data_IF_586586389723
#
_entry.id   IF_586586389723
#
_cell.length_a   1.000
_cell.length_b   1.000
_cell.length_c   1.000
_cell.angle_alpha   90.00
_cell.angle_beta   90.00
_cell.angle_gamma   90.00
#
_symmetry.space_group_name_H-M   'P 1'
#
loop_
_entity.id
_entity.type
_entity.pdbx_description
1 polymer ?
#
# COMPACT_ATOMS: atom_id res chain seq x y z
N UNK A 1 -33.39 13.39 -50.21
CA UNK A 1 -32.16 13.48 -48.91
C UNK A 1 -31.64 14.88 -49.21
N UNK A 2 -32.34 15.72 -48.89
CA UNK A 2 -32.01 17.05 -48.84
C UNK A 2 -29.92 17.14 -48.11
N UNK A 3 -29.67 18.14 -48.83
CA UNK A 3 -28.45 18.47 -48.23
C UNK A 3 -28.39 19.17 -46.27
N UNK A 4 -29.38 19.58 -46.21
CA UNK A 4 -29.42 20.07 -44.89
C UNK A 4 -29.66 19.18 -43.87
N UNK A 5 -30.30 17.70 -44.29
CA UNK A 5 -30.33 16.38 -43.10
C UNK A 5 -29.15 15.64 -42.88
N UNK A 6 -28.25 15.87 -43.93
CA UNK A 6 -27.17 15.57 -43.94
C UNK A 6 -26.29 16.11 -42.99
N UNK A 7 -26.07 17.25 -43.54
CA UNK A 7 -25.15 18.49 -41.97
C UNK A 7 -25.57 18.13 -40.73
N UNK A 8 -27.28 17.91 -40.37
CA UNK A 8 -27.25 17.72 -39.19
C UNK A 8 -27.10 16.28 -38.45
N UNK A 9 -27.28 15.36 -39.23
CA UNK A 9 -27.00 14.25 -38.88
C UNK A 9 -25.15 14.00 -38.43
N UNK A 10 -24.27 14.57 -39.41
CA UNK A 10 -22.79 14.44 -39.14
C UNK A 10 -23.07 15.44 -37.49
N UNK A 11 -23.54 16.47 -37.80
CA UNK A 11 -23.02 17.21 -36.60
C UNK A 11 -23.35 16.76 -34.85
N UNK A 12 -24.20 15.67 -35.08
CA UNK A 12 -25.23 14.69 -33.96
C UNK A 12 -23.82 13.82 -33.89
N UNK A 13 -23.26 13.06 -34.93
CA UNK A 13 -22.24 12.19 -34.63
C UNK A 13 -20.91 13.18 -33.51
N UNK A 14 -20.67 14.04 -34.32
CA UNK A 14 -19.42 14.59 -33.51
C UNK A 14 -19.37 15.20 -31.97
N UNK A 15 -21.04 15.54 -31.83
CA UNK A 15 -21.40 15.71 -30.49
C UNK A 15 -21.36 14.73 -29.64
N UNK A 16 -21.70 13.43 -30.02
CA UNK A 16 -20.89 12.01 -28.77
C UNK A 16 -19.82 11.72 -28.74
N UNK A 17 -19.06 12.34 -29.25
CA UNK A 17 -17.31 11.95 -28.97
C UNK A 17 -16.91 12.73 -28.22
N UNK A 18 -17.74 13.48 -27.49
CA UNK A 18 -16.52 14.69 -26.62
C UNK A 18 -16.81 14.61 -24.99
N UNK A 19 -17.59 13.17 -24.52
CA UNK A 19 -17.51 13.29 -23.18
C UNK A 19 -16.94 12.08 -22.56
N UNK A 20 -16.22 11.43 -22.77
CA UNK A 20 -14.83 10.38 -22.25
C UNK A 20 -14.17 11.23 -21.40
N UNK A 21 -14.63 11.45 -20.35
CA UNK A 21 -13.84 12.09 -19.14
C UNK A 21 -12.58 10.84 -18.91
N UNK A 22 -10.89 11.03 -18.82
CA UNK A 22 -10.21 10.19 -18.47
C UNK A 22 -10.37 9.58 -17.25
N UNK A 23 -10.55 8.15 -17.51
CA UNK A 23 -10.60 7.41 -16.30
C UNK A 23 -9.25 7.88 -15.34
N UNK A 24 -9.06 8.83 -14.84
CA UNK A 24 -8.12 8.66 -13.75
C UNK A 24 -7.73 7.44 -12.81
N UNK A 25 -6.18 6.95 -13.42
CA UNK A 25 -5.90 5.65 -12.98
C UNK A 25 -5.40 5.92 -11.22
N UNK A 26 -6.24 4.84 -10.82
CA UNK A 26 -6.17 5.33 -9.12
C UNK A 26 -4.89 4.91 -8.58
N UNK A 27 -4.58 5.64 -7.71
CA UNK A 27 -3.07 5.45 -6.70
C UNK A 27 -3.15 3.94 -6.80
N UNK A 28 -1.99 3.18 -6.91
CA UNK A 28 -1.52 1.84 -6.71
C UNK A 28 -1.29 1.47 -5.31
N UNK A 29 -1.82 1.19 -4.78
CA UNK A 29 -0.93 1.50 -3.05
C UNK A 29 -1.25 -0.25 -3.10
N UNK A 30 0.51 -0.68 -2.15
CA UNK A 30 0.63 -1.95 -1.46
C UNK A 30 0.46 -1.81 0.09
N UNK A 31 0.23 -2.19 0.67
CA UNK A 31 0.26 -2.57 1.77
C UNK A 31 1.04 -3.65 2.65
N UNK A 32 1.70 -3.87 3.69
CA UNK A 32 2.30 -5.14 4.27
C UNK A 32 1.71 -6.18 4.65
N UNK A 33 0.37 -5.50 5.35
CA UNK A 33 -0.14 -6.77 6.05
C UNK A 33 -2.04 -6.56 5.56
N UNK A 34 -3.02 -7.38 5.46
CA UNK A 34 -4.23 -7.05 5.06
C UNK A 34 -4.99 -6.15 6.52
N UNK A 35 -4.40 -6.10 7.42
CA UNK A 35 -4.82 -4.88 8.09
C UNK A 35 -5.01 -3.19 7.82
N UNK A 36 -3.85 -3.16 7.32
CA UNK A 36 -2.85 -1.69 6.80
C UNK A 36 -3.87 -1.41 5.37
N UNK A 37 -4.07 -2.54 4.39
CA UNK A 37 -4.63 -2.59 3.36
C UNK A 37 -5.99 -2.47 3.25
N UNK A 38 -6.84 -2.97 4.71
CA UNK A 38 -8.10 -2.44 5.26
C UNK A 38 -8.43 -1.38 5.53
N UNK A 39 -7.61 -0.46 6.43
CA UNK A 39 -7.26 1.03 6.91
C UNK A 39 -7.75 1.43 5.38
N UNK A 40 -6.58 1.61 4.62
CA UNK A 40 -5.25 2.00 3.49
C UNK A 40 -7.21 2.52 2.46
N UNK A 41 -7.59 1.19 2.08
CA UNK A 41 -9.00 1.02 1.06
C UNK A 41 -10.18 2.06 1.57
N UNK A 42 -10.35 1.54 3.33
CA UNK A 42 -11.26 2.61 3.31
C UNK A 42 -11.11 4.50 4.14
N UNK A 43 -9.81 4.19 3.71
CA UNK A 43 -9.22 6.36 3.70
C UNK A 43 -9.72 6.36 1.81
N UNK A 44 -8.83 5.57 1.13
CA UNK A 44 -8.67 5.71 0.09
C UNK A 44 -9.90 5.92 -1.13
N UNK A 45 -10.66 4.91 -0.75
CA UNK A 45 -12.15 4.78 -0.93
C UNK A 45 -11.47 4.23 -3.01
N UNK A 46 -12.46 4.90 -3.80
CA UNK A 46 -12.57 4.66 -5.44
C UNK A 46 -11.17 5.47 -6.05
N UNK A 47 -10.37 6.13 -5.33
CA UNK A 47 -9.09 7.00 -5.97
C UNK A 47 -7.90 5.52 -5.78
N UNK A 48 -8.00 4.54 -4.77
CA UNK A 48 -6.65 3.57 -4.99
C UNK A 48 -7.10 2.72 -5.39
N UNK A 49 -6.05 1.50 -5.74
CA UNK A 49 -6.12 0.35 -6.12
C UNK A 49 -4.76 -0.17 -5.39
N UNK A 50 -5.63 -0.99 -3.76
CA UNK A 50 -4.63 -1.73 -2.95
C UNK A 50 -5.15 -3.40 -2.98
N UNK A 51 -3.37 -3.53 -2.41
CA UNK A 51 -3.27 -4.89 -2.70
C UNK A 51 -2.25 -5.71 -1.50
N UNK A 52 -2.00 -6.32 -0.50
CA UNK A 52 -1.45 -6.43 0.38
C UNK A 52 -0.29 -7.66 0.16
N UNK A 53 0.67 -8.20 0.82
CA UNK A 53 1.40 -8.80 0.80
C UNK A 53 1.35 -9.58 1.41
N UNK A 54 1.29 -9.98 3.05
CA UNK A 54 0.75 -10.80 4.20
C UNK A 54 -0.61 -10.69 3.93
N UNK A 55 -1.11 -12.32 4.05
CA UNK A 55 -2.29 -12.29 3.76
C UNK A 55 -3.05 -12.22 5.38
N UNK A 56 -3.96 -12.41 5.91
CA UNK A 56 -4.76 -12.02 7.22
C UNK A 56 -4.74 -13.45 7.72
N UNK A 57 -4.45 -14.70 6.98
CA UNK A 57 -4.09 -16.12 8.06
C UNK A 57 -2.91 -16.42 7.87
N UNK A 58 -1.90 -15.43 7.47
CA UNK A 58 -0.31 -15.43 7.81
C UNK A 58 0.48 -14.41 8.83
N UNK A 59 1.31 -14.65 9.29
CA UNK A 59 1.94 -14.63 10.56
C UNK A 59 3.19 -13.18 9.69
N UNK A 60 2.66 -11.92 9.70
CA UNK A 60 3.86 -11.17 8.83
C UNK A 60 5.16 -10.93 9.83
N UNK A 61 5.40 -11.77 10.76
CA UNK A 61 7.21 -11.99 10.45
C UNK A 61 7.92 -12.76 9.29
N UNK A 62 6.97 -13.56 9.14
CA UNK A 62 7.64 -14.38 8.29
C UNK A 62 6.88 -15.08 6.74
N UNK A 63 7.29 -13.88 5.77
CA UNK A 63 6.53 -14.15 4.36
C UNK A 63 7.43 -14.63 3.36
N UNK A 64 7.08 -15.24 2.99
CA UNK A 64 8.50 -16.20 1.67
C UNK A 64 7.74 -15.15 0.56
N UNK A 65 9.34 -14.69 0.04
CA UNK A 65 9.19 -13.89 -0.94
C UNK A 65 8.88 -14.35 -2.31
N UNK A 66 8.03 -13.86 -2.99
CA UNK A 66 7.57 -14.38 -4.16
C UNK A 66 7.99 -12.92 -5.25
N UNK A 67 8.18 -13.53 -6.84
CA UNK A 67 8.45 -12.71 -7.61
C UNK A 67 7.24 -11.64 -7.86
N UNK A 68 5.77 -12.27 -7.46
CA UNK A 68 4.52 -11.33 -8.22
C UNK A 68 4.82 -10.01 -7.12
N UNK A 69 5.64 -10.42 -5.59
CA UNK A 69 5.38 -9.18 -4.65
C UNK A 69 6.74 -8.45 -5.46
N UNK A 70 7.65 -8.54 -5.90
CA UNK A 70 8.47 -7.86 -6.20
C UNK A 70 7.56 -6.82 -7.97
N UNK A 71 6.80 -7.61 -8.59
CA UNK A 71 5.88 -6.65 -9.72
C UNK A 71 5.09 -6.15 -8.84
N UNK A 72 4.26 -6.19 -8.12
CA UNK A 72 3.39 -5.05 -6.91
C UNK A 72 4.42 -4.02 -6.53
N UNK A 73 5.27 -4.46 -6.28
CA UNK A 73 6.00 -3.62 -5.40
C UNK A 73 6.71 -2.33 -6.68
N UNK A 74 7.52 -3.06 -7.49
CA UNK A 74 7.47 -2.58 -8.67
C UNK A 74 6.70 -1.51 -9.14
N UNK A 75 5.29 -1.46 -9.50
CA UNK A 75 4.39 -1.18 -9.83
C UNK A 75 3.58 -0.19 -9.04
N UNK A 76 3.82 -0.07 -7.52
CA UNK A 76 3.54 0.93 -6.79
C UNK A 76 3.73 2.34 -6.87
N UNK A 77 2.71 2.92 -6.14
CA UNK A 77 2.75 4.82 -6.32
C UNK A 77 3.11 4.76 -4.60
N UNK A 78 2.34 4.13 -3.96
CA UNK A 78 2.82 3.99 -2.43
C UNK A 78 2.73 2.40 -1.34
N UNK A 79 3.81 2.75 -0.75
CA UNK A 79 3.49 1.22 -0.17
C UNK A 79 3.37 1.61 1.54
N UNK A 80 2.68 1.50 2.41
CA UNK A 80 2.13 1.22 3.69
C UNK A 80 2.29 0.20 4.60
N UNK A 81 3.54 0.37 5.07
CA UNK A 81 4.43 -0.93 5.98
C UNK A 81 4.00 -0.46 7.25
N UNK A 82 3.83 -1.47 8.31
CA UNK A 82 4.01 -1.58 9.74
C UNK A 82 4.86 -1.30 10.57
N UNK A 83 6.11 -0.70 10.04
CA UNK A 83 7.14 -0.56 10.54
C UNK A 83 7.71 -1.59 11.78
N UNK A 84 8.48 -1.04 12.65
CA UNK A 84 9.28 -1.24 13.59
C UNK A 84 9.41 -2.57 13.64
N UNK A 85 9.92 -2.52 12.42
CA UNK A 85 11.18 -4.32 12.29
C UNK A 85 10.67 -5.60 11.95
N UNK A 86 8.88 -5.53 12.01
CA UNK A 86 7.92 -6.09 11.69
C UNK A 86 8.37 -7.06 10.28
N UNK A 87 8.64 -6.52 9.27
CA UNK A 87 9.10 -6.92 7.97
C UNK A 87 10.28 -6.83 7.88
N UNK A 88 11.40 -6.85 8.24
CA UNK A 88 12.74 -7.06 8.43
C UNK A 88 13.34 -8.16 8.11
N UNK A 89 12.64 -8.99 8.46
CA UNK A 89 12.92 -10.41 7.39
C UNK A 89 12.93 -10.67 5.83
N UNK A 90 12.04 -10.07 5.23
CA UNK A 90 11.60 -9.96 4.10
C UNK A 90 11.25 -8.98 3.07
N UNK A 91 10.87 -7.65 3.42
CA UNK A 91 10.69 -6.42 2.86
C UNK A 91 12.10 -6.06 2.37
N UNK A 92 12.59 -5.78 2.75
CA UNK A 92 14.30 -4.97 2.31
C UNK A 92 14.60 -5.89 0.51
N UNK A 93 14.64 -6.96 0.57
CA UNK A 93 15.38 -7.76 -0.43
C UNK A 93 14.02 -7.71 -1.51
N UNK A 94 12.71 -7.49 -1.42
CA UNK A 94 12.01 -7.57 -2.15
C UNK A 94 11.74 -5.75 -2.85
N UNK A 95 12.42 -4.78 -1.68
CA UNK A 95 12.15 -3.51 -2.01
C UNK A 95 13.08 -3.61 -3.03
N UNK A 96 14.70 -3.71 -2.86
CA UNK A 96 15.64 -3.89 -3.63
C UNK A 96 15.78 -4.18 -4.99
N UNK A 97 14.95 -5.46 -4.97
CA UNK A 97 14.70 -6.22 -6.29
C UNK A 97 13.55 -5.43 -7.01
N UNK A 98 12.55 -4.95 -6.76
CA UNK A 98 11.56 -3.78 -7.51
C UNK A 98 12.16 -2.62 -7.89
N UNK A 99 13.34 -2.05 -7.73
CA UNK A 99 13.76 -1.09 -8.09
C UNK A 99 12.86 0.18 -8.47
N UNK A 100 11.70 -0.02 -7.94
CA UNK A 100 10.87 1.47 -7.64
C UNK A 100 11.40 2.71 -6.61
N UNK A 101 12.02 3.45 -7.22
CA UNK A 101 13.00 4.50 -6.31
C UNK A 101 11.54 5.63 -5.57
N UNK A 102 10.15 4.83 -5.91
CA UNK A 102 8.91 6.31 -5.09
C UNK A 102 8.61 5.12 -3.71
N UNK A 103 9.06 4.16 -3.73
CA UNK A 103 8.71 3.37 -2.43
C UNK A 103 9.56 2.75 -1.83
N UNK A 104 10.84 3.54 -1.77
CA UNK A 104 12.29 3.34 -0.85
C UNK A 104 11.92 4.03 0.19
N UNK A 105 12.30 3.19 1.32
CA UNK A 105 12.84 4.02 2.90
C UNK A 105 13.20 5.38 2.64
N UNK A 106 12.47 6.76 3.04
CA UNK A 106 12.63 7.77 2.73
C UNK A 106 11.98 8.58 1.96
N UNK A 107 11.29 7.99 0.82
CA UNK A 107 10.21 8.27 -0.48
C UNK A 107 9.67 8.83 -0.37
N UNK A 108 8.78 9.82 -0.63
CA UNK A 108 7.37 9.93 -0.47
C UNK A 108 6.43 9.24 -0.73
N UNK A 109 6.60 8.29 -1.45
CA UNK A 109 5.95 6.99 -1.42
C UNK A 109 5.94 5.82 -0.61
N UNK A 110 6.51 5.74 0.31
CA UNK A 110 7.15 4.90 1.38
C UNK A 110 6.56 5.23 3.17
N UNK A 111 5.15 4.98 3.49
CA UNK A 111 4.60 5.22 4.80
C UNK A 111 4.52 4.06 5.61
N UNK A 112 5.82 4.70 6.71
CA UNK A 112 5.36 3.96 7.88
C UNK A 112 4.40 4.59 8.78
N UNK A 113 3.44 2.93 9.02
CA UNK A 113 2.33 3.75 9.94
C UNK A 113 2.54 3.47 11.48
N UNK A 114 3.90 3.03 11.74
CA UNK A 114 3.86 3.26 13.17
C UNK A 114 4.78 4.66 13.72
N UNK A 115 4.44 5.86 12.72
CA UNK A 115 5.49 7.18 13.42
C UNK A 115 4.61 7.97 13.74
N UNK A 116 2.96 7.37 13.62
CA UNK A 116 1.77 8.22 14.36
C UNK A 116 1.64 7.56 15.81
N UNK A 117 1.53 6.60 15.97
CA UNK A 117 1.15 5.58 17.16
C UNK A 117 1.98 5.69 17.74
N UNK A 118 1.05 5.45 19.54
CA UNK A 118 2.09 5.07 20.76
C UNK A 118 2.53 3.36 20.87
N UNK A 119 4.07 3.43 20.95
CA UNK A 119 4.30 2.61 20.81
C UNK A 119 4.42 1.91 22.20
N UNK A 120 4.26 0.31 22.50
CA UNK A 120 4.80 -0.12 23.98
C UNK A 120 5.71 -1.31 23.77
N UNK A 121 5.71 -1.19 25.17
CA UNK A 121 7.27 -2.91 25.08
C UNK A 121 8.81 -2.54 24.41
N UNK A 122 8.81 -0.90 24.89
CA UNK A 122 9.72 -0.79 24.19
C UNK A 122 11.06 -1.58 25.10
N UNK A 123 11.88 -2.56 24.90
CA UNK A 123 12.59 -3.01 25.72
C UNK A 123 13.73 -2.20 26.67
N UNK A 124 14.03 -2.60 27.84
CA UNK A 124 15.18 -1.27 28.69
C UNK A 124 16.02 -2.20 28.66
N UNK A 125 16.94 -3.49 28.26
CA UNK A 125 17.91 -3.92 27.84
C UNK A 125 18.46 -4.53 26.65
N UNK A 126 19.56 -5.42 26.82
CA UNK A 126 20.07 -6.66 25.56
C UNK A 126 18.80 -7.21 25.27
N UNK A 127 18.73 -7.28 24.14
CA UNK A 127 18.13 -7.69 23.12
C UNK A 127 18.90 -9.15 23.11
N UNK A 128 18.13 -10.64 23.08
CA UNK A 128 18.96 -11.82 23.39
C UNK A 128 17.96 -12.73 22.03
N UNK A 129 18.50 -13.65 21.83
CA UNK A 129 17.43 -14.87 20.61
C UNK A 129 16.54 -15.29 21.56
N UNK A 130 17.07 -15.83 22.65
CA UNK A 130 16.41 -16.36 23.81
C UNK A 130 14.88 -15.67 24.44
N UNK A 131 14.82 -14.65 23.50
CA UNK A 131 13.53 -13.53 24.46
C UNK A 131 12.85 -13.68 23.09
N UNK A 132 12.42 -14.29 22.02
CA UNK A 132 11.46 -14.78 20.75
C UNK A 132 11.78 -13.76 19.80
N UNK A 133 10.01 -13.34 19.81
CA UNK A 133 9.73 -12.61 18.54
C UNK A 133 9.93 -10.83 19.68
N UNK A 134 11.05 -10.47 20.38
CA UNK A 134 10.85 -9.60 20.81
C UNK A 134 11.41 -7.97 20.31
N UNK A 135 10.99 -7.07 19.43
CA UNK A 135 11.37 -5.60 18.59
C UNK A 135 12.04 -5.38 19.37
N UNK A 136 13.08 -4.82 19.10
CA UNK A 136 13.63 -3.66 19.23
C UNK A 136 12.95 -2.16 19.66
N UNK A 137 12.82 -2.20 18.73
CA UNK A 137 11.99 -1.03 18.62
C UNK A 137 10.67 -0.86 19.22
N UNK A 138 10.29 -1.55 20.23
CA UNK A 138 9.00 -1.84 20.74
C UNK A 138 7.83 -2.88 20.16
N UNK A 139 6.76 -3.23 20.59
CA UNK A 139 6.19 -3.86 20.04
C UNK A 139 5.26 -3.54 18.62
N UNK A 140 5.47 -4.33 17.46
CA UNK A 140 4.80 -3.83 16.26
C UNK A 140 3.30 -4.05 15.83
N UNK A 141 2.60 -4.98 17.29
CA UNK A 141 1.38 -4.88 17.05
C UNK A 141 0.26 -4.01 17.11
N UNK A 142 0.45 -2.86 17.11
CA UNK A 142 -0.04 -1.47 17.46
C UNK A 142 -1.30 -1.56 16.69
N UNK A 143 -1.69 -2.06 15.63
CA UNK A 143 -2.91 -2.32 15.04
C UNK A 143 -4.20 -3.15 15.84
N UNK A 144 -3.75 -3.84 16.39
CA UNK A 144 -4.82 -4.47 17.09
C UNK A 144 -5.90 -3.37 18.49
N UNK A 145 -4.74 -2.33 18.43
CA UNK A 145 -5.55 -0.67 19.00
C UNK A 145 -6.26 -0.14 18.43
N UNK A 146 -8.29 -0.21 18.49
CA UNK A 146 -8.59 0.47 17.89
C UNK A 146 -8.69 1.98 17.40
N UNK A 147 -8.08 2.57 18.68
CA UNK A 147 -7.23 3.87 19.09
C UNK A 147 -6.40 4.46 18.22
N UNK A 148 -5.21 3.51 17.52
CA UNK A 148 -4.33 3.42 16.51
C UNK A 148 -4.90 4.05 15.17
N UNK A 149 -6.01 3.24 14.53
CA UNK A 149 -6.52 2.68 13.65
C UNK A 149 -7.55 4.44 13.35
N UNK A 150 -7.11 5.66 13.84
CA UNK A 150 -7.66 6.25 14.06
C UNK A 150 -6.89 7.69 13.71
N UNK A 151 -5.38 7.26 14.07
CA UNK A 151 -4.16 8.21 13.74
C UNK A 151 -3.60 7.77 12.52
#
# INVERSE_FOLDING_TARGET
>A
MSIRSRVLTTAVLLASFGLASPAQAGLKVVATTEDLASLTREIGGDKISIDSIAKGYQDPHFVEAKPSFILKLHSADLLVVVGRELEIGWLPPLLQQSRNAKVQPGSPGYLDASLTVKILDIPQGQITRAMGDVHPSGNPHYWLDPDNGRR
#
